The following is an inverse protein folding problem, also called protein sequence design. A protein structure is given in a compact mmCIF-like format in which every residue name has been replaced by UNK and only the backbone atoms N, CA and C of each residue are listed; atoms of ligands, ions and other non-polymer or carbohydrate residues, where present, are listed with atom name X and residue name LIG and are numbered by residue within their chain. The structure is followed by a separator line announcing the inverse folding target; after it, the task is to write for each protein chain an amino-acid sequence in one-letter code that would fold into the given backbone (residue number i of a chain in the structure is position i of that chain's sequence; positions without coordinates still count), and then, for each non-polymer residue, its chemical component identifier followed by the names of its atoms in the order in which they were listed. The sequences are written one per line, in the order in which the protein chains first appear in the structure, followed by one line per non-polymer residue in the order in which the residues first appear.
data_IF_697553500614
#
_entry.id   IF_697553500614
#
_cell.length_a   1.000
_cell.length_b   1.000
_cell.length_c   1.000
_cell.angle_alpha   90.00
_cell.angle_beta   90.00
_cell.angle_gamma   90.00
#
_symmetry.space_group_name_H-M   'P 1'
#
loop_
_entity.id
_entity.type
_entity.pdbx_description
1 polymer ?
#
# COMPACT_ATOMS: atom_id res chain seq x y z
N UNK A 1 -39.89 37.18 -17.83
CA UNK A 1 -39.80 35.90 -18.08
C UNK A 1 -40.10 35.21 -17.24
N UNK A 2 -41.22 34.51 -16.85
CA UNK A 2 -41.83 33.60 -15.98
C UNK A 2 -40.88 32.68 -15.28
N UNK A 3 -40.42 32.60 -14.31
CA UNK A 3 -39.36 32.02 -13.53
C UNK A 3 -40.54 30.13 -13.42
N UNK A 4 -39.58 29.34 -13.79
CA UNK A 4 -39.99 27.73 -13.75
C UNK A 4 -40.56 27.51 -12.46
N UNK A 5 -41.04 27.17 -12.19
CA UNK A 5 -41.69 26.57 -10.58
C UNK A 5 -41.83 25.54 -10.43
N UNK A 6 -40.46 25.03 -8.89
CA UNK A 6 -40.02 23.90 -8.53
C UNK A 6 -41.45 23.51 -8.42
N UNK A 7 -42.51 23.46 -8.11
CA UNK A 7 -43.64 23.52 -7.01
C UNK A 7 -43.89 21.98 -7.41
N UNK A 8 -44.16 21.17 -8.30
CA UNK A 8 -43.98 19.97 -8.54
C UNK A 8 -42.49 18.84 -7.82
N UNK A 9 -41.55 19.22 -8.15
CA UNK A 9 -40.31 18.76 -7.43
C UNK A 9 -41.04 18.61 -5.64
N UNK A 10 -41.05 19.98 -5.41
CA UNK A 10 -41.40 20.32 -3.68
C UNK A 10 -42.41 19.44 -3.49
N UNK A 11 -43.83 18.95 -4.09
CA UNK A 11 -45.10 18.54 -3.46
C UNK A 11 -44.38 16.99 -3.13
N UNK A 12 -43.52 15.83 -4.40
CA UNK A 12 -42.84 15.01 -4.58
C UNK A 12 -42.02 14.79 -2.77
N UNK A 13 -41.15 15.67 -3.01
CA UNK A 13 -40.31 15.90 -1.70
C UNK A 13 -41.00 15.75 -0.20
N UNK A 14 -42.09 16.30 -0.36
CA UNK A 14 -43.13 16.32 0.84
C UNK A 14 -43.35 15.04 1.13
N UNK A 15 -44.19 14.69 -0.22
CA UNK A 15 -44.91 13.24 -0.28
C UNK A 15 -44.01 12.02 0.09
N UNK A 16 -42.92 12.39 -0.39
CA UNK A 16 -41.38 11.49 0.29
C UNK A 16 -41.56 11.30 1.75
N UNK A 17 -41.41 12.28 1.88
CA UNK A 17 -40.96 12.53 3.72
C UNK A 17 -42.32 11.97 4.38
N UNK A 18 -43.59 12.16 3.91
CA UNK A 18 -44.34 12.31 4.98
C UNK A 18 -44.66 10.43 4.68
N UNK A 19 -44.37 9.80 3.43
CA UNK A 19 -43.91 7.99 3.77
C UNK A 19 -43.08 7.46 4.76
N UNK A 20 -41.55 8.38 4.50
CA UNK A 20 -40.92 7.42 4.62
C UNK A 20 -40.75 8.14 6.82
N UNK A 21 -41.47 9.01 6.88
CA UNK A 21 -42.19 9.31 8.05
C UNK A 21 -42.79 8.67 8.68
N UNK A 22 -43.30 7.77 7.78
CA UNK A 22 -44.55 6.88 8.49
C UNK A 22 -44.09 5.65 9.03
N UNK A 23 -42.50 5.24 7.84
CA UNK A 23 -41.85 4.51 8.07
C UNK A 23 -40.76 4.42 9.41
N UNK A 24 -40.61 5.51 9.48
CA UNK A 24 -39.03 5.75 10.75
C UNK A 24 -40.24 6.08 12.22
N UNK A 25 -39.31 6.27 12.98
CA UNK A 25 -39.94 6.39 14.49
C UNK A 25 -39.73 8.29 14.34
N UNK A 26 -40.03 8.78 13.61
CA UNK A 26 -40.02 10.09 13.69
C UNK A 26 -41.36 11.43 12.88
N UNK A 27 -42.58 10.79 14.10
CA UNK A 27 -43.74 11.25 14.09
C UNK A 27 -43.94 12.84 13.44
N UNK A 28 -42.67 13.74 14.06
CA UNK A 28 -42.92 14.75 13.74
C UNK A 28 -42.59 15.55 12.10
N UNK A 29 -41.75 14.31 11.68
CA UNK A 29 -41.46 14.71 9.97
C UNK A 29 -42.63 14.29 9.92
N UNK A 30 -42.83 13.17 9.26
CA UNK A 30 -44.67 12.70 8.76
C UNK A 30 -45.92 13.92 8.96
N UNK A 31 -46.03 14.70 10.24
CA UNK A 31 -46.62 15.58 10.49
C UNK A 31 -46.27 16.84 9.46
N UNK A 32 -45.02 17.22 9.95
CA UNK A 32 -44.61 18.30 9.09
C UNK A 32 -45.08 18.18 7.22
N UNK A 33 -44.23 16.96 7.05
CA UNK A 33 -44.70 16.83 5.51
C UNK A 33 -46.13 16.16 4.73
N UNK A 34 -46.73 16.36 5.84
CA UNK A 34 -48.06 16.17 5.40
C UNK A 34 -49.01 17.27 5.74
N UNK A 35 -48.43 18.27 6.56
CA UNK A 35 -49.08 19.61 6.01
C UNK A 35 -48.61 20.48 4.86
N UNK A 36 -47.23 20.08 4.60
CA UNK A 36 -46.16 21.04 3.67
C UNK A 36 -47.20 20.59 2.26
N UNK A 37 -47.28 19.15 2.15
CA UNK A 37 -48.19 18.20 0.82
C UNK A 37 -49.58 19.15 0.82
N UNK A 38 -50.52 19.55 1.67
CA UNK A 38 -51.39 20.29 1.50
C UNK A 38 -51.41 21.29 1.24
N UNK A 39 -50.14 22.21 1.68
CA UNK A 39 -50.01 24.00 1.32
C UNK A 39 -49.92 23.75 0.06
N UNK A 40 -48.39 23.22 -0.16
CA UNK A 40 -48.24 23.05 -2.11
C UNK A 40 -48.89 22.78 -2.90
N UNK A 41 -49.97 21.50 -2.42
CA UNK A 41 -51.46 21.54 -3.55
C UNK A 41 -52.30 22.28 -3.54
N UNK A 42 -52.69 23.24 -2.47
CA UNK A 42 -53.11 24.40 -2.37
C UNK A 42 -52.79 25.20 -3.25
N UNK A 43 -51.38 26.10 -3.04
CA UNK A 43 -50.65 27.09 -4.13
C UNK A 43 -50.64 26.39 -5.64
N UNK A 44 -50.48 25.18 -5.53
CA UNK A 44 -50.89 24.44 -7.35
C UNK A 44 -51.71 24.95 -7.79
N UNK A 45 -52.65 24.43 -7.23
CA UNK A 45 -54.24 24.71 -7.37
C UNK A 45 -54.92 26.40 -7.36
N UNK A 46 -54.18 26.96 -6.38
CA UNK A 46 -54.95 28.79 -6.48
C UNK A 46 -54.16 29.68 -7.48
N UNK A 47 -53.16 29.71 -7.93
CA UNK A 47 -52.51 30.62 -9.01
C UNK A 47 -50.93 30.30 -9.02
N UNK A 48 -50.36 29.85 -10.00
CA UNK A 48 -49.07 29.37 -10.09
C UNK A 48 -48.18 30.46 -10.54
N UNK A 49 -49.04 32.13 -10.99
CA UNK A 49 -48.33 32.86 -11.31
C UNK A 49 -47.93 34.16 -10.68
N UNK A 50 -48.46 34.04 -9.23
CA UNK A 50 -47.79 34.34 -7.96
C UNK A 50 -46.76 33.96 -7.35
N UNK A 51 -45.98 34.72 -7.60
CA UNK A 51 -44.53 34.81 -7.54
C UNK A 51 -44.26 35.21 -5.74
N UNK A 52 -45.51 35.62 -4.56
CA UNK A 52 -45.44 35.44 -3.44
C UNK A 52 -45.63 34.20 -3.01
N UNK A 53 -46.39 33.04 -3.51
CA UNK A 53 -46.90 31.87 -3.36
C UNK A 53 -45.71 30.83 -3.46
N UNK A 54 -44.78 31.49 -4.96
CA UNK A 54 -43.76 30.30 -4.93
C UNK A 54 -42.94 30.53 -4.26
N UNK A 55 -42.40 31.76 -3.82
CA UNK A 55 -40.94 32.08 -2.96
C UNK A 55 -41.53 31.34 -1.41
N UNK A 56 -42.98 31.13 -1.13
CA UNK A 56 -43.04 30.76 -0.17
C UNK A 56 -43.04 28.92 -0.14
N UNK A 57 -42.97 28.40 -1.16
CA UNK A 57 -43.39 27.22 -1.80
C UNK A 57 -42.13 26.44 -1.34
N UNK A 58 -40.97 27.42 -1.89
CA UNK A 58 -39.54 27.65 -2.45
C UNK A 58 -38.85 27.24 -1.03
N UNK A 59 -39.08 28.05 0.06
CA UNK A 59 -38.58 28.46 1.38
C UNK A 59 -38.83 27.07 2.00
N UNK A 60 -40.66 26.18 2.26
CA UNK A 60 -41.08 25.15 2.59
C UNK A 60 -40.32 23.93 2.21
N UNK A 61 -40.02 24.09 0.60
CA UNK A 61 -39.41 22.56 0.41
C UNK A 61 -38.17 22.64 0.70
N UNK A 62 -37.37 23.56 0.28
CA UNK A 62 -36.10 23.82 0.99
C UNK A 62 -35.62 23.29 2.07
N UNK A 63 -36.18 23.76 3.01
CA UNK A 63 -36.66 23.40 4.60
C UNK A 63 -37.05 21.64 5.04
N UNK A 64 -37.48 21.64 4.01
CA UNK A 64 -38.51 20.00 3.98
C UNK A 64 -37.11 18.91 3.81
N UNK A 65 -36.46 19.37 2.75
CA UNK A 65 -35.63 18.61 2.38
C UNK A 65 -34.05 18.93 2.73
N UNK A 66 -34.02 19.91 3.57
CA UNK A 66 -32.78 20.06 4.70
C UNK A 66 -32.88 19.07 5.55
N UNK A 67 -34.52 19.20 6.20
CA UNK A 67 -34.43 18.01 7.36
C UNK A 67 -34.34 16.59 7.05
N UNK A 68 -34.87 16.54 5.84
CA UNK A 68 -34.50 14.85 5.23
C UNK A 68 -32.86 14.54 5.15
N UNK A 69 -32.73 15.33 4.47
CA UNK A 69 -31.04 15.20 4.39
C UNK A 69 -30.72 14.98 5.22
N UNK A 70 -30.30 15.70 5.96
CA UNK A 70 -29.54 15.95 7.72
C UNK A 70 -30.25 14.67 8.50
N UNK A 71 -31.30 14.16 8.08
CA UNK A 71 -31.65 12.70 8.54
C UNK A 71 -31.20 11.50 8.24
N UNK A 72 -31.08 11.67 6.83
CA UNK A 72 -30.45 10.84 6.34
C UNK A 72 -29.18 10.82 6.51
N UNK A 73 -28.76 11.56 6.13
CA UNK A 73 -26.97 11.85 6.83
C UNK A 73 -26.78 11.49 7.82
N UNK A 74 -26.90 11.70 9.07
CA UNK A 74 -26.39 11.79 10.68
C UNK A 74 -27.59 10.78 11.56
N UNK A 75 -29.10 9.85 11.17
CA UNK A 75 -29.38 9.58 11.71
C UNK A 75 -30.20 9.72 12.46
N UNK A 76 -30.66 9.26 13.63
CA UNK A 76 -31.47 9.28 14.69
C UNK A 76 -31.09 10.61 15.30
N UNK A 77 -29.38 10.82 15.93
CA UNK A 77 -29.32 11.83 16.66
C UNK A 77 -29.46 13.18 15.89
N UNK A 78 -29.41 13.53 14.15
CA UNK A 78 -29.92 14.73 13.38
C UNK A 78 -31.54 14.85 13.87
N UNK A 79 -32.18 13.82 13.90
CA UNK A 79 -33.50 14.12 13.85
C UNK A 79 -34.34 14.37 15.18
N UNK A 80 -33.54 14.05 16.10
CA UNK A 80 -34.21 14.87 17.53
C UNK A 80 -33.61 15.83 17.80
N UNK A 81 -32.70 16.53 17.21
CA UNK A 81 -32.72 17.89 17.14
C UNK A 81 -33.53 18.82 16.31
N UNK A 82 -34.38 18.36 15.41
CA UNK A 82 -35.11 18.90 14.69
C UNK A 82 -36.62 18.81 14.96
N UNK A 83 -36.84 17.86 16.27
CA UNK A 83 -37.92 18.04 16.29
C UNK A 83 -38.96 19.24 17.02
N UNK A 84 -38.55 20.23 17.58
CA UNK A 84 -38.91 21.83 17.72
C UNK A 84 -39.35 22.41 16.32
N UNK A 85 -38.27 22.51 15.78
CA UNK A 85 -38.37 23.31 14.68
C UNK A 85 -39.43 22.63 13.90
N UNK A 86 -39.19 21.48 13.77
CA UNK A 86 -41.05 20.71 12.76
C UNK A 86 -42.11 20.92 13.47
N UNK A 87 -41.91 20.86 14.83
CA UNK A 87 -43.40 21.29 15.32
C UNK A 87 -43.86 22.69 14.97
N UNK A 88 -42.90 23.16 15.07
CA UNK A 88 -43.46 24.80 15.35
C UNK A 88 -43.33 25.10 13.81
N UNK A 89 -42.95 24.67 12.48
CA UNK A 89 -43.09 24.86 11.04
C UNK A 89 -44.54 24.16 11.02
N UNK A 90 -44.83 23.31 11.43
CA UNK A 90 -46.08 22.21 11.33
C UNK A 90 -47.19 23.12 11.75
N UNK A 91 -47.10 23.59 12.76
CA UNK A 91 -48.15 25.02 13.15
C UNK A 91 -48.37 26.41 12.08
N UNK A 92 -47.35 26.65 11.82
CA UNK A 92 -46.99 27.54 10.88
C UNK A 92 -47.68 27.17 9.73
N UNK A 93 -47.51 25.71 8.68
CA UNK A 93 -48.14 24.92 8.02
C UNK A 93 -49.52 25.36 8.00
N UNK A 94 -50.06 24.54 9.44
CA UNK A 94 -51.70 23.90 9.73
C UNK A 94 -52.67 25.21 9.36
N UNK A 95 -51.88 26.86 10.44
CA UNK A 95 -52.76 27.84 10.65
C UNK A 95 -52.56 28.05 9.00
N UNK A 96 -51.54 28.10 8.21
CA UNK A 96 -51.93 28.67 6.46
C UNK A 96 -53.10 27.84 6.11
N UNK A 97 -52.95 26.16 5.93
CA UNK A 97 -53.94 25.69 5.44
C UNK A 97 -55.48 26.17 5.93
N UNK A 98 -55.29 26.40 7.07
CA UNK A 98 -56.76 27.15 7.83
C UNK A 98 -57.63 28.53 7.15
N UNK A 99 -56.38 29.31 6.88
CA UNK A 99 -56.26 30.56 6.40
C UNK A 99 -56.60 30.41 4.37
N UNK A 100 -55.83 29.67 3.88
CA UNK A 100 -56.56 29.11 2.40
C UNK A 100 -57.62 29.06 2.66
N UNK A 101 -58.21 27.59 3.30
CA UNK A 101 -59.48 27.20 3.06
C UNK A 101 -60.55 28.17 2.91
N UNK A 102 -60.08 28.82 4.16
CA UNK A 102 -61.61 29.96 4.66
C UNK A 102 -61.43 31.02 3.51
N UNK A 103 -60.17 31.62 2.73
CA UNK A 103 -60.08 32.62 1.80
C UNK A 103 -60.39 32.14 0.36
N UNK A 104 -60.73 30.97 0.04
CA UNK A 104 -60.17 30.44 -1.29
C UNK A 104 -61.47 30.92 -2.19
N UNK A 105 -62.34 31.45 -1.49
CA UNK A 105 -63.91 32.49 -2.49
C UNK A 105 -63.03 33.62 -2.85
N UNK A 106 -61.96 34.04 -2.21
CA UNK A 106 -61.43 35.40 -2.74
C UNK A 106 -60.41 35.44 -2.63
N UNK A 107 -59.63 35.19 -3.75
CA UNK A 107 -57.97 34.99 -3.90
C UNK A 107 -57.13 36.80 -3.91
N UNK A 108 -57.81 37.80 -3.79
CA UNK A 108 -57.30 38.79 -3.27
C UNK A 108 -57.33 38.98 -1.38
N UNK A 109 -57.59 38.31 -1.36
CA UNK A 109 -57.79 37.79 1.02
C UNK A 109 -56.13 37.06 0.90
N UNK A 110 -55.79 36.35 0.24
CA UNK A 110 -54.79 35.07 0.27
C UNK A 110 -52.99 36.08 -0.02
N UNK A 111 -53.37 36.99 -0.84
CA UNK A 111 -52.26 37.76 -1.07
C UNK A 111 -52.03 38.48 -0.12
N UNK A 112 -53.01 39.20 0.46
CA UNK A 112 -52.83 40.18 1.20
C UNK A 112 -52.47 39.76 2.83
N UNK A 113 -52.32 38.22 2.83
CA UNK A 113 -52.48 37.38 4.46
C UNK A 113 -50.90 37.30 4.09
N UNK A 114 -50.27 36.95 2.99
CA UNK A 114 -48.71 36.59 2.75
C UNK A 114 -48.05 37.94 2.86
N UNK A 115 -48.63 38.86 2.46
CA UNK A 115 -47.88 39.93 2.37
C UNK A 115 -47.99 41.03 3.33
N UNK A 116 -49.23 40.53 4.69
CA UNK A 116 -49.14 40.75 6.02
C UNK A 116 -47.99 40.27 6.92
N UNK A 117 -46.74 40.16 6.30
CA UNK A 117 -45.42 39.82 6.73
C UNK A 117 -45.37 38.85 8.22
N UNK A 118 -46.23 38.48 8.32
CA UNK A 118 -46.25 37.09 9.85
C UNK A 118 -45.69 35.96 9.30
N UNK A 119 -46.22 35.32 8.13
CA UNK A 119 -45.99 33.57 8.07
C UNK A 119 -44.56 33.51 7.11
N UNK A 120 -44.31 34.19 6.27
CA UNK A 120 -43.25 34.15 5.47
C UNK A 120 -42.43 34.36 6.38
N UNK A 121 -41.63 35.28 7.35
CA UNK A 121 -41.24 35.65 8.22
C UNK A 121 -40.83 34.35 9.00
N UNK A 122 -41.68 34.37 9.81
CA UNK A 122 -42.16 33.17 10.24
C UNK A 122 -41.41 31.91 9.82
N UNK A 123 -41.77 31.34 8.78
CA UNK A 123 -41.25 30.08 8.04
C UNK A 123 -39.78 30.48 7.53
N UNK A 124 -39.66 31.50 7.30
CA UNK A 124 -38.03 32.19 6.90
C UNK A 124 -37.55 31.76 8.21
N UNK A 125 -37.39 31.90 9.11
CA UNK A 125 -36.82 32.23 10.42
C UNK A 125 -36.83 30.34 10.99
N UNK A 126 -37.39 29.61 10.39
CA UNK A 126 -37.92 27.97 10.99
C UNK A 126 -36.52 27.46 10.05
N UNK A 127 -36.84 27.86 8.21
CA UNK A 127 -35.64 27.30 8.06
C UNK A 127 -34.34 28.34 8.03
N UNK A 128 -34.20 28.64 8.73
CA UNK A 128 -32.81 29.70 9.46
C UNK A 128 -32.29 28.54 10.28
N UNK A 129 -32.94 28.91 11.14
CA UNK A 129 -32.49 27.63 12.23
C UNK A 129 -32.56 25.68 11.72
N UNK A 130 -33.31 25.34 11.00
CA UNK A 130 -32.48 24.40 10.20
C UNK A 130 -31.45 23.89 9.42
N UNK A 131 -30.74 25.65 9.29
CA UNK A 131 -29.87 25.87 8.41
C UNK A 131 -28.64 25.38 9.35
N UNK A 132 -29.26 26.59 10.80
CA UNK A 132 -28.02 26.21 11.80
C UNK A 132 -27.83 24.99 12.53
N UNK A 133 -29.07 24.23 12.48
CA UNK A 133 -28.71 22.47 12.96
C UNK A 133 -27.93 21.87 12.20
N UNK A 134 -28.05 22.08 10.80
CA UNK A 134 -27.15 21.34 10.06
C UNK A 134 -25.93 21.69 9.98
N UNK A 135 -25.56 23.13 9.88
CA UNK A 135 -24.15 23.65 9.94
C UNK A 135 -23.47 23.47 11.11
N UNK A 136 -24.17 22.84 12.35
CA UNK A 136 -23.76 22.48 13.28
C UNK A 136 -23.40 20.55 13.18
N UNK A 137 -24.33 20.04 13.04
CA UNK A 137 -23.92 18.33 12.44
C UNK A 137 -22.84 18.58 11.66
N UNK A 138 -22.80 19.13 10.12
CA UNK A 138 -21.23 19.51 9.59
C UNK A 138 -20.04 19.66 10.36
N UNK A 139 -20.46 20.60 11.52
CA UNK A 139 -19.11 20.82 12.05
C UNK A 139 -18.77 19.71 13.15
N UNK A 140 -19.43 18.96 13.40
CA UNK A 140 -19.27 17.65 14.37
C UNK A 140 -18.34 16.50 13.86
N UNK A 141 -19.20 16.63 12.49
CA UNK A 141 -18.66 15.51 11.68
C UNK A 141 -17.25 15.63 11.23
N UNK A 142 -16.91 17.34 10.37
CA UNK A 142 -15.57 17.44 10.23
C UNK A 142 -14.55 17.58 11.68
N UNK A 143 -15.02 17.51 12.67
CA UNK A 143 -14.10 17.16 14.31
C UNK A 143 -13.75 15.70 14.27
N UNK A 144 -14.91 15.13 14.26
CA UNK A 144 -14.27 13.63 14.68
C UNK A 144 -13.90 12.96 13.30
N UNK A 145 -14.05 13.39 12.09
CA UNK A 145 -12.80 12.94 11.06
C UNK A 145 -11.59 13.35 11.27
N UNK A 146 -11.09 14.54 11.67
CA UNK A 146 -10.17 14.94 11.71
C UNK A 146 -9.29 14.26 13.08
N UNK A 147 -10.18 13.93 14.21
CA UNK A 147 -9.78 12.76 15.62
C UNK A 147 -9.69 11.44 14.50
N UNK A 148 -10.27 10.93 14.08
CA UNK A 148 -9.88 9.23 13.42
C UNK A 148 -8.80 9.71 12.34
N UNK A 149 -8.47 10.79 11.74
CA UNK A 149 -7.20 10.95 10.85
C UNK A 149 -6.00 11.17 11.73
N UNK A 150 -5.96 11.62 12.69
CA UNK A 150 -5.13 11.70 13.42
C UNK A 150 -4.72 10.85 14.17
N UNK A 151 -5.56 9.54 14.48
CA UNK A 151 -5.59 7.89 15.28
C UNK A 151 -4.68 7.68 14.06
N UNK A 152 -5.22 7.58 13.27
CA UNK A 152 -4.33 6.89 11.82
C UNK A 152 -2.89 6.86 11.51
N UNK A 153 -2.47 8.86 11.60
CA UNK A 153 -1.42 8.99 11.55
C UNK A 153 -0.80 8.72 12.75
N UNK A 154 -0.72 8.98 13.76
CA UNK A 154 -0.12 8.28 14.60
C UNK A 154 0.15 6.66 14.93
N UNK A 155 -1.50 6.00 14.44
CA UNK A 155 -0.32 4.51 14.27
C UNK A 155 0.47 4.44 13.16
N UNK A 156 0.33 4.95 11.84
CA UNK A 156 0.85 5.30 11.11
C UNK A 156 2.63 5.63 11.52
N UNK A 157 2.60 6.65 11.65
CA UNK A 157 4.06 7.11 12.46
C UNK A 157 4.54 5.62 13.19
N UNK A 158 4.11 5.32 14.45
CA UNK A 158 4.36 4.24 15.11
C UNK A 158 4.74 2.70 14.31
N UNK A 159 4.00 2.48 13.42
CA UNK A 159 4.44 1.40 12.37
C UNK A 159 5.57 1.76 11.45
N UNK A 160 5.93 3.00 11.16
CA UNK A 160 6.68 3.28 10.28
C UNK A 160 8.26 2.99 11.50
N UNK A 161 8.20 3.68 12.53
CA UNK A 161 9.30 3.69 12.91
C UNK A 161 9.44 1.86 13.66
N UNK A 162 8.54 1.14 14.12
CA UNK A 162 8.96 0.27 14.57
C UNK A 162 9.39 -1.07 13.20
N UNK A 163 8.99 -0.59 12.14
CA UNK A 163 9.63 -0.99 10.50
C UNK A 163 10.84 -0.54 10.31
N UNK A 164 11.26 1.05 10.58
CA UNK A 164 12.72 1.18 10.15
C UNK A 164 13.57 0.59 11.80
N UNK A 165 13.54 0.44 12.80
CA UNK A 165 13.63 -0.55 13.52
C UNK A 165 14.00 -1.85 13.47
N UNK A 166 13.45 -2.51 13.01
CA UNK A 166 13.36 -3.93 12.44
C UNK A 166 14.34 -4.02 11.02
N UNK A 167 13.93 -2.71 10.52
CA UNK A 167 15.39 -3.30 9.07
C UNK A 167 16.49 -3.01 9.85
N UNK A 168 17.10 -2.11 10.30
CA UNK A 168 18.36 -1.87 11.17
C UNK A 168 18.63 -2.87 11.69
N UNK A 169 17.79 -3.48 12.72
CA UNK A 169 18.32 -4.49 13.46
C UNK A 169 18.27 -5.83 13.07
N UNK A 170 17.47 -5.64 11.87
CA UNK A 170 18.40 -7.10 10.47
C UNK A 170 19.23 -6.73 9.66
N UNK A 171 19.45 -6.01 9.41
CA UNK A 171 21.01 -5.56 8.88
C UNK A 171 22.25 -5.43 9.49
N UNK A 172 21.83 -5.29 11.11
CA UNK A 172 22.96 -5.45 11.62
C UNK A 172 23.50 -6.54 11.91
N UNK A 173 22.49 -7.66 12.27
CA UNK A 173 22.76 -9.08 12.28
C UNK A 173 23.41 -9.46 11.03
N UNK A 174 22.74 -9.54 10.08
CA UNK A 174 23.35 -10.00 8.29
C UNK A 174 24.47 -9.54 8.44
N UNK A 175 25.27 -8.22 8.50
CA UNK A 175 26.87 -7.68 8.44
C UNK A 175 27.23 -8.20 9.85
N UNK A 176 27.07 -8.21 10.73
CA UNK A 176 27.64 -8.94 12.00
C UNK A 176 27.84 -10.74 11.80
N UNK A 177 26.75 -11.30 11.42
CA UNK A 177 27.14 -12.89 10.26
C UNK A 177 28.16 -12.94 9.39
N UNK A 178 27.94 -12.31 8.64
CA UNK A 178 28.80 -11.93 6.99
C UNK A 178 30.32 -12.08 8.06
N UNK A 179 30.90 -10.67 8.67
CA UNK A 179 31.90 -10.46 9.36
C UNK A 179 32.46 -11.80 9.93
N UNK A 180 31.32 -12.40 11.00
CA UNK A 180 32.42 -13.61 11.47
C UNK A 180 32.35 -14.34 10.16
N UNK A 181 31.40 -14.72 9.77
CA UNK A 181 32.15 -15.50 8.02
C UNK A 181 33.52 -15.79 7.79
N UNK A 182 33.34 -14.19 7.60
CA UNK A 182 34.91 -14.20 6.93
C UNK A 182 36.20 -14.07 7.33
N UNK A 183 35.84 -13.86 9.20
CA UNK A 183 36.88 -14.12 9.49
C UNK A 183 37.00 -15.73 9.89
N UNK A 184 36.09 -16.14 10.40
CA UNK A 184 36.10 -17.78 10.17
C UNK A 184 36.62 -18.56 9.06
N UNK A 185 36.63 -17.73 7.58
CA UNK A 185 37.32 -18.50 6.52
C UNK A 185 38.81 -17.52 6.43
N UNK A 186 38.99 -16.66 6.92
CA UNK A 186 40.50 -16.39 6.60
C UNK A 186 41.41 -17.07 7.68
N UNK A 187 40.75 -17.48 9.04
CA UNK A 187 41.82 -18.39 9.84
C UNK A 187 41.40 -19.71 9.11
N UNK A 188 40.76 -20.50 8.62
CA UNK A 188 40.90 -21.81 7.89
C UNK A 188 41.79 -21.43 6.90
N UNK A 189 41.56 -20.61 6.34
CA UNK A 189 42.76 -20.31 4.81
C UNK A 189 44.41 -20.18 5.58
N UNK A 190 44.72 -19.47 6.80
CA UNK A 190 45.93 -19.44 7.40
C UNK A 190 46.29 -20.80 8.33
N UNK A 191 45.36 -21.72 8.74
CA UNK A 191 45.91 -22.66 8.86
C UNK A 191 46.23 -23.68 7.82
N UNK A 192 45.34 -23.93 7.03
CA UNK A 192 46.00 -24.20 5.57
C UNK A 192 46.91 -24.31 5.01
N UNK A 193 47.75 -22.60 4.57
CA UNK A 193 48.84 -22.11 4.61
C UNK A 193 49.60 -22.65 5.30
N UNK A 194 50.03 -22.44 6.61
CA UNK A 194 50.82 -23.19 7.51
C UNK A 194 51.02 -24.44 7.06
N UNK A 195 50.16 -25.56 7.33
CA UNK A 195 50.10 -27.16 7.29
C UNK A 195 50.54 -27.09 5.88
N UNK A 196 50.47 -26.02 4.44
CA UNK A 196 51.11 -26.47 3.02
C UNK A 196 52.44 -26.47 3.36
N UNK A 197 52.79 -24.99 3.82
CA UNK A 197 54.09 -25.21 4.07
C UNK A 197 54.80 -25.87 4.91
N UNK A 198 54.37 -26.41 5.97
CA UNK A 198 55.35 -27.36 6.58
C UNK A 198 55.28 -28.99 5.96
N UNK A 199 54.26 -29.20 5.10
CA UNK A 199 54.57 -30.08 4.16
C UNK A 199 55.33 -30.15 3.21
N UNK A 200 55.65 -29.11 2.86
CA UNK A 200 56.85 -28.69 1.71
C UNK A 200 57.90 -28.61 2.08
N UNK A 201 58.45 -28.07 3.61
CA UNK A 201 59.26 -27.68 3.73
C UNK A 201 59.87 -29.29 4.66
N UNK A 202 58.95 -30.44 5.05
CA UNK A 202 59.43 -31.33 5.26
C UNK A 202 59.74 -32.68 3.65
N UNK A 203 58.82 -31.88 2.61
CA UNK A 203 59.27 -32.60 1.51
C UNK A 203 60.64 -32.46 1.18
N UNK A 204 60.91 -31.48 1.13
CA UNK A 204 62.05 -30.18 0.50
C UNK A 204 63.35 -31.13 1.31
N UNK A 205 63.03 -31.10 2.78
CA UNK A 205 63.93 -32.02 4.16
C UNK A 205 64.31 -33.44 3.16
N UNK A 206 62.93 -34.01 2.82
CA UNK A 206 63.33 -35.45 2.24
C UNK A 206 64.05 -35.81 1.11
N UNK A 207 63.40 -34.75 0.08
CA UNK A 207 64.47 -34.93 -1.29
C UNK A 207 66.04 -34.53 -0.82
N UNK A 208 66.19 -33.40 0.12
CA UNK A 208 67.66 -33.16 0.25
C UNK A 208 68.44 -34.57 0.61
N UNK A 209 67.86 -35.07 1.67
CA UNK A 209 67.81 -36.28 2.38
C UNK A 209 68.75 -37.51 1.08
N UNK A 210 67.48 -37.84 0.56
CA UNK A 210 67.65 -38.64 -0.75
C UNK A 210 68.69 -38.54 -1.54
N UNK A 211 68.91 -37.16 -1.65
CA UNK A 211 70.29 -36.73 -2.98
C UNK A 211 71.89 -36.91 -2.47
N UNK A 212 71.70 -36.58 -0.77
CA UNK A 212 72.88 -37.13 -0.09
C UNK A 212 73.01 -38.58 -0.23
N UNK A 213 72.36 -39.38 0.15
CA UNK A 213 72.01 -40.95 -0.25
C UNK A 213 72.72 -41.39 -1.49
N UNK A 214 72.50 -40.58 -2.46
CA UNK A 214 72.92 -40.56 -3.77
C UNK A 214 71.75 -41.54 -4.69
N UNK A 215 70.39 -41.64 -3.76
CA UNK A 215 69.33 -42.42 -4.58
C UNK A 215 68.27 -41.62 -5.30
N UNK A 216 68.53 -40.73 -5.44
CA UNK A 216 67.84 -39.32 -5.91
C UNK A 216 69.19 -38.46 -6.92
N UNK A 217 68.82 -38.39 -8.19
CA UNK A 217 69.80 -37.72 -9.24
C UNK A 217 69.41 -36.64 -9.71
N UNK A 218 67.97 -36.41 -9.73
CA UNK A 218 67.37 -35.09 -10.24
C UNK A 218 67.39 -33.53 -9.78
N UNK A 219 67.03 -32.91 -10.51
CA UNK A 219 67.30 -31.60 -10.12
C UNK A 219 65.45 -31.04 -10.01
N UNK A 220 64.97 -30.58 -8.70
CA UNK A 220 63.68 -29.73 -8.48
C UNK A 220 63.70 -28.06 -8.89
N UNK A 221 63.22 -27.87 -9.38
CA UNK A 221 62.74 -26.24 -9.99
C UNK A 221 61.34 -25.82 -9.74
N UNK A 222 61.46 -24.46 -9.50
CA UNK A 222 60.12 -23.92 -9.53
C UNK A 222 60.02 -23.86 -10.94
N UNK A 223 58.23 -24.53 -11.48
CA UNK A 223 57.59 -24.55 -13.00
C UNK A 223 57.17 -22.82 -12.55
N UNK A 224 57.19 -22.20 -13.35
CA UNK A 224 55.91 -20.99 -13.77
C UNK A 224 54.78 -21.58 -14.92
N UNK A 225 54.22 -20.71 -14.72
CA UNK A 225 53.00 -20.19 -15.77
C UNK A 225 53.69 -20.50 -17.40
N UNK A 226 54.08 -21.30 -17.95
CA UNK A 226 54.66 -20.97 -19.28
C UNK A 226 55.87 -21.67 -19.41
N UNK A 227 56.75 -22.20 -18.67
CA UNK A 227 57.98 -23.34 -18.68
C UNK A 227 57.90 -24.36 -19.72
N UNK A 228 56.29 -24.58 -19.96
CA UNK A 228 56.35 -26.08 -20.72
C UNK A 228 55.24 -25.97 -21.21
N UNK A 229 55.95 -26.62 -22.65
CA UNK A 229 54.98 -26.11 -24.29
C UNK A 229 55.04 -27.64 -24.52
N UNK A 230 53.87 -27.93 -24.44
CA UNK A 230 53.26 -29.39 -25.12
C UNK A 230 53.51 -29.34 -26.62
N UNK A 231 54.51 -31.00 -27.10
CA UNK A 231 54.70 -30.87 -28.53
C UNK A 231 53.56 -31.86 -29.00
N UNK A 232 53.52 -33.06 -28.83
CA UNK A 232 52.55 -33.99 -29.13
C UNK A 232 52.47 -35.08 -27.74
N UNK A 233 51.51 -35.66 -27.82
CA UNK A 233 50.73 -37.16 -26.86
C UNK A 233 51.36 -38.22 -27.26
N UNK A 234 52.17 -38.98 -27.08
CA UNK A 234 52.61 -40.11 -26.75
C UNK A 234 51.46 -41.27 -26.72
N UNK A 235 51.36 -41.94 -27.49
CA UNK A 235 50.54 -42.98 -27.40
C UNK A 235 50.87 -44.10 -26.75
N UNK A 236 50.20 -44.28 -24.76
CA UNK A 236 50.41 -45.16 -24.18
C UNK A 236 49.88 -46.47 -24.34
N UNK A 237 50.52 -47.55 -24.31
CA UNK A 237 50.57 -48.97 -24.66
C UNK A 237 50.29 -49.69 -23.25
N UNK A 238 50.40 -48.88 -21.96
CA UNK A 238 49.66 -50.01 -21.21
C UNK A 238 48.41 -49.41 -20.50
N UNK A 239 47.33 -50.43 -20.35
CA UNK A 239 46.24 -50.16 -19.76
C UNK A 239 46.43 -50.66 -18.51
N UNK A 240 46.78 -49.84 -17.30
CA UNK A 240 46.68 -50.11 -16.07
C UNK A 240 45.34 -49.85 -15.50
N UNK A 241 44.50 -50.30 -14.51
CA UNK A 241 42.68 -49.38 -14.66
C UNK A 241 42.67 -48.69 -13.26
N UNK A 242 44.21 -48.19 -12.83
CA UNK A 242 43.83 -47.35 -11.67
C UNK A 242 44.12 -46.01 -11.87
N UNK A 243 45.02 -45.15 -12.54
CA UNK A 243 45.26 -43.71 -12.97
C UNK A 243 45.40 -43.72 -14.87
N UNK A 244 44.64 -42.49 -15.29
CA UNK A 244 44.84 -42.36 -16.37
C UNK A 244 46.21 -41.74 -16.87
N UNK A 245 47.32 -42.77 -17.18
CA UNK A 245 49.21 -41.60 -17.27
C UNK A 245 48.74 -41.59 -19.04
N UNK A 246 49.16 -40.32 -19.10
CA UNK A 246 49.35 -39.46 -20.76
C UNK A 246 50.65 -39.21 -20.53
N UNK A 247 51.61 -39.85 -21.29
CA UNK A 247 53.01 -39.32 -21.96
C UNK A 247 52.80 -38.12 -23.01
N UNK A 248 53.25 -37.43 -22.42
CA UNK A 248 53.87 -36.20 -23.90
C UNK A 248 55.50 -35.80 -24.08
N UNK A 249 55.41 -35.46 -25.24
CA UNK A 249 56.78 -34.64 -25.18
C UNK A 249 56.59 -33.12 -25.26
N UNK A 250 57.41 -32.86 -24.71
CA UNK A 250 57.54 -31.03 -24.25
C UNK A 250 58.50 -30.80 -24.59
N UNK A 251 58.74 -29.20 -24.71
CA UNK A 251 60.04 -28.63 -24.78
C UNK A 251 59.08 -27.72 -23.22
N UNK A 252 61.10 -27.63 -23.24
CA UNK A 252 61.33 -26.71 -21.33
C UNK A 252 62.04 -25.56 -21.97
N UNK A 253 61.42 -24.90 -21.75
CA UNK A 253 62.49 -23.33 -21.73
C UNK A 253 64.14 -23.60 -20.97
N UNK A 254 64.76 -22.94 -21.82
CA UNK A 254 66.09 -23.61 -21.68
C UNK A 254 66.78 -25.08 -21.72
N UNK A 255 65.96 -26.18 -22.20
CA UNK A 255 66.63 -27.52 -22.38
C UNK A 255 66.68 -27.47 -23.95
N UNK A 256 67.43 -28.17 -24.31
CA UNK A 256 67.64 -28.14 -25.84
C UNK A 256 67.18 -29.26 -26.20
N UNK A 257 66.81 -30.53 -25.74
CA UNK A 257 65.88 -31.33 -25.98
C UNK A 257 64.87 -31.41 -25.66
N UNK A 258 63.84 -32.18 -26.65
CA UNK A 258 62.51 -32.48 -26.18
C UNK A 258 62.13 -33.60 -24.56
N UNK A 259 61.79 -33.03 -23.97
CA UNK A 259 61.64 -34.24 -22.37
C UNK A 259 60.38 -34.71 -22.37
N UNK A 260 60.27 -36.35 -21.95
CA UNK A 260 59.09 -36.82 -21.71
C UNK A 260 58.01 -35.80 -20.56
N UNK A 261 57.03 -35.56 -20.68
CA UNK A 261 56.30 -34.98 -19.84
C UNK A 261 54.81 -36.18 -19.15
N UNK A 262 55.27 -37.04 -17.90
CA UNK A 262 54.24 -37.57 -17.26
C UNK A 262 53.37 -37.42 -16.77
N UNK A 263 51.96 -37.19 -17.29
CA UNK A 263 51.16 -36.17 -16.80
C UNK A 263 49.97 -37.21 -15.58
N UNK A 264 50.08 -37.00 -14.86
CA UNK A 264 48.79 -37.80 -13.30
C UNK A 264 47.57 -36.77 -13.74
N UNK A 265 46.66 -37.69 -14.28
CA UNK A 265 45.11 -37.43 -14.00
C UNK A 265 44.63 -37.86 -12.96
N UNK A 266 44.25 -37.33 -11.63
CA UNK A 266 43.68 -37.86 -10.38
C UNK A 266 42.11 -37.50 -10.78
N UNK A 267 41.00 -38.52 -11.46
CA UNK A 267 39.75 -38.81 -11.11
C UNK A 267 39.03 -38.53 -10.22
N UNK A 268 39.11 -37.38 -9.62
CA UNK A 268 38.06 -36.78 -8.72
C UNK A 268 36.63 -36.64 -9.82
N UNK A 269 35.67 -37.47 -9.33
CA UNK A 269 34.27 -37.44 -9.82
C UNK A 269 33.76 -35.67 -8.84
N UNK A 270 33.32 -35.01 -9.95
CA UNK A 270 32.10 -33.97 -8.92
C UNK A 270 33.15 -32.38 -8.89
N UNK A 271 33.64 -31.94 -9.85
CA UNK A 271 33.22 -30.39 -9.32
C UNK A 271 33.45 -29.54 -11.11
N UNK A 272 32.04 -29.34 -11.55
CA UNK A 272 31.87 -28.15 -12.65
C UNK A 272 32.61 -27.00 -11.94
N UNK A 273 33.04 -26.63 -12.79
CA UNK A 273 33.56 -24.79 -12.95
C UNK A 273 34.84 -25.08 -11.76
N UNK A 274 35.88 -24.58 -11.96
CA UNK A 274 37.46 -23.91 -12.08
C UNK A 274 38.81 -24.46 -12.62
N UNK A 275 39.10 -24.07 -13.78
CA UNK A 275 40.65 -24.70 -14.16
C UNK A 275 41.27 -24.00 -13.18
N UNK A 276 41.82 -24.86 -12.05
CA UNK A 276 42.99 -24.39 -11.23
C UNK A 276 43.60 -26.14 -11.25
N UNK A 277 44.09 -26.74 -11.95
CA UNK A 277 44.97 -27.69 -12.40
C UNK A 277 46.20 -27.92 -11.36
N UNK A 278 46.21 -27.86 -10.12
CA UNK A 278 47.64 -28.45 -9.40
C UNK A 278 48.09 -29.69 -10.16
N UNK A 279 48.83 -29.54 -11.36
CA UNK A 279 49.33 -30.51 -11.71
C UNK A 279 50.76 -30.73 -10.95
N UNK A 280 50.89 -31.77 -9.83
CA UNK A 280 52.40 -32.53 -9.84
C UNK A 280 53.15 -32.90 -10.87
N UNK A 281 54.10 -31.97 -11.21
CA UNK A 281 55.06 -33.18 -12.69
C UNK A 281 56.03 -33.47 -11.96
N UNK A 282 56.46 -34.94 -11.87
CA UNK A 282 57.37 -35.38 -12.07
C UNK A 282 58.01 -35.47 -13.61
N UNK A 283 59.52 -34.99 -13.43
CA UNK A 283 60.39 -35.01 -14.60
C UNK A 283 61.25 -36.34 -14.13
N UNK A 284 61.21 -37.65 -15.04
CA UNK A 284 62.50 -38.38 -14.70
C UNK A 284 63.19 -38.44 -15.95
N UNK A 285 64.07 -38.05 -15.62
CA UNK A 285 65.58 -37.89 -16.83
C UNK A 285 66.19 -39.32 -16.91
N UNK A 286 65.98 -40.19 -17.38
CA UNK A 286 67.40 -41.35 -18.06
C UNK A 286 67.98 -40.23 -19.01
#
# INVERSE_FOLDING_TARGET
MPRPSNLGTWIDIAKLGMAAGELAPFPYIKGLCGCAVVVLETIEKADKNNEDLLDLADSIGKTIEMVQNTVTEHGESSAVRFRDVCAELEVHLTDLIAKLNSTQRKSRGIKRFLKAKSVSDAINGCQERVRTIKADFGIHTAIDSCFVISDIKDGLRTNTEALTSAVETSQRHTMSNIEKHANDIHEEIRTWGVLQSQKADKLSADVQTLKGRGSYKGSIRNIELGDIYWIEPLASDYCDDAAVLSDYKANIENINEPKIVRVYQHSNERDTMKASSSNSIETSID
#
